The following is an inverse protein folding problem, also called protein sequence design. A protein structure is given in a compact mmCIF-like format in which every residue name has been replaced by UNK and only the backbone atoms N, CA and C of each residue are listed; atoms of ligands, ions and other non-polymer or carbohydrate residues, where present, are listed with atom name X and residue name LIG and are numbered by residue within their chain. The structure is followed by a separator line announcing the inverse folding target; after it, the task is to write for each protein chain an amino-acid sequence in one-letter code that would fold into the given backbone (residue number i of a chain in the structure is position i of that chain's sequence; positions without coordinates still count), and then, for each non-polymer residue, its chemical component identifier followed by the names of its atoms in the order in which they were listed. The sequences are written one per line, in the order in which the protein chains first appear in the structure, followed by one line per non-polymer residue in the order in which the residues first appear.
data_IF_434967200207
#
_entry.id   IF_434967200207
#
_cell.length_a   1.000
_cell.length_b   1.000
_cell.length_c   1.000
_cell.angle_alpha   90.00
_cell.angle_beta   90.00
_cell.angle_gamma   90.00
#
_symmetry.space_group_name_H-M   'P 1'
#
loop_
_entity.id
_entity.type
_entity.pdbx_description
1 polymer ?
#
# COMPACT_ATOMS: atom_id res chain seq x y z
N UNK A 1 -53.28 12.13 -96.89
CA UNK A 1 -51.63 11.71 -97.84
C UNK A 1 -50.49 11.34 -97.25
N UNK A 2 -50.22 10.10 -97.12
CA UNK A 2 -48.81 9.48 -97.82
C UNK A 2 -47.96 9.74 -96.94
N UNK A 3 -47.17 8.99 -96.05
CA UNK A 3 -45.65 8.63 -96.01
C UNK A 3 -45.89 7.82 -94.68
N UNK A 4 -45.34 6.21 -95.43
CA UNK A 4 -45.28 4.80 -94.97
C UNK A 4 -43.90 5.15 -94.60
N UNK A 5 -43.10 4.23 -93.44
CA UNK A 5 -42.01 3.45 -93.75
C UNK A 5 -40.67 3.90 -93.05
N UNK A 6 -39.76 3.11 -92.91
CA UNK A 6 -39.61 1.71 -92.60
C UNK A 6 -38.52 1.26 -91.48
N UNK A 7 -39.00 -0.33 -90.69
CA UNK A 7 -38.05 -0.48 -90.10
C UNK A 7 -36.49 -0.62 -90.30
N UNK A 8 -35.93 -0.59 -88.79
CA UNK A 8 -34.60 -1.29 -88.56
C UNK A 8 -34.53 -1.81 -87.43
N UNK A 9 -33.82 -3.37 -87.68
CA UNK A 9 -33.64 -4.47 -86.67
C UNK A 9 -32.84 -3.76 -85.47
N UNK A 10 -33.43 -3.67 -84.23
CA UNK A 10 -32.66 -3.56 -83.05
C UNK A 10 -31.86 -4.83 -83.06
N UNK A 11 -30.77 -5.05 -82.86
CA UNK A 11 -29.81 -5.66 -82.16
C UNK A 11 -29.84 -6.26 -80.64
N UNK A 12 -30.46 -7.32 -80.37
CA UNK A 12 -30.23 -7.79 -78.97
C UNK A 12 -28.82 -8.13 -78.70
N UNK A 13 -28.81 -6.91 -77.51
CA UNK A 13 -27.12 -7.55 -76.77
C UNK A 13 -27.83 -8.22 -75.43
N UNK A 14 -27.38 -9.55 -75.17
CA UNK A 14 -27.61 -9.82 -73.72
C UNK A 14 -26.98 -9.43 -72.56
N UNK A 15 -27.85 -9.03 -71.48
CA UNK A 15 -27.45 -8.52 -70.36
C UNK A 15 -26.72 -10.08 -70.18
N UNK A 16 -25.36 -9.59 -69.66
CA UNK A 16 -24.81 -10.69 -68.81
C UNK A 16 -25.16 -10.18 -67.34
N UNK A 17 -25.53 -10.54 -66.52
CA UNK A 17 -25.79 -10.60 -65.14
C UNK A 17 -24.77 -11.25 -64.27
N UNK A 18 -23.58 -10.33 -64.37
CA UNK A 18 -22.52 -10.71 -63.44
C UNK A 18 -22.62 -10.95 -61.98
N UNK A 19 -23.23 -11.84 -61.58
CA UNK A 19 -23.54 -11.84 -59.88
C UNK A 19 -22.18 -12.11 -59.06
N UNK A 20 -21.59 -10.67 -59.02
CA UNK A 20 -20.36 -11.13 -58.33
C UNK A 20 -20.71 -11.18 -56.52
N UNK A 21 -20.37 -12.05 -56.31
CA UNK A 21 -20.31 -12.91 -54.99
C UNK A 21 -19.24 -11.82 -54.24
N UNK A 22 -19.46 -10.87 -53.41
CA UNK A 22 -18.71 -10.13 -52.53
C UNK A 22 -18.86 -10.98 -51.33
N UNK A 23 -17.43 -11.90 -51.39
CA UNK A 23 -17.39 -12.40 -50.25
C UNK A 23 -16.72 -11.31 -49.06
N UNK A 24 -17.56 -10.92 -48.44
CA UNK A 24 -17.40 -10.06 -47.40
C UNK A 24 -16.53 -10.78 -45.97
N UNK A 25 -15.24 -11.16 -46.10
CA UNK A 25 -14.01 -11.19 -44.77
C UNK A 25 -14.33 -10.51 -43.82
N UNK A 26 -15.14 -10.83 -42.67
CA UNK A 26 -15.79 -10.45 -41.36
C UNK A 26 -14.12 -11.18 -40.85
N UNK A 27 -13.32 -9.80 -40.73
CA UNK A 27 -12.41 -10.00 -40.08
C UNK A 27 -12.55 -10.12 -37.98
N UNK A 28 -13.25 -11.07 -37.71
CA UNK A 28 -13.36 -11.07 -36.19
C UNK A 28 -11.77 -10.73 -35.40
N UNK A 29 -11.53 -9.55 -35.27
CA UNK A 29 -10.44 -8.93 -34.52
C UNK A 29 -10.64 -9.52 -33.37
N UNK A 30 -10.00 -10.76 -32.69
CA UNK A 30 -10.18 -11.27 -31.51
C UNK A 30 -8.66 -9.92 -30.39
N UNK A 31 -9.38 -9.18 -30.02
CA UNK A 31 -9.10 -8.19 -28.52
C UNK A 31 -8.75 -9.27 -27.86
N UNK A 32 -7.53 -9.73 -28.07
CA UNK A 32 -7.00 -11.15 -26.99
C UNK A 32 -7.46 -9.87 -25.64
N UNK A 33 -8.53 -9.82 -24.67
CA UNK A 33 -8.15 -9.19 -23.59
C UNK A 33 -7.25 -10.11 -22.92
N UNK A 34 -6.13 -9.47 -22.48
CA UNK A 34 -4.59 -9.80 -21.34
C UNK A 34 -5.37 -9.45 -20.08
N UNK A 35 -6.18 -10.89 -19.66
CA UNK A 35 -6.41 -10.92 -18.73
C UNK A 35 -4.58 -10.44 -17.82
N UNK A 36 -4.65 -9.51 -16.70
CA UNK A 36 -3.57 -9.29 -16.17
C UNK A 36 -3.13 -10.71 -15.60
N UNK A 37 -2.01 -11.43 -15.89
CA UNK A 37 -1.33 -12.76 -15.17
C UNK A 37 -1.80 -12.12 -13.64
N UNK A 38 -2.55 -12.92 -12.83
CA UNK A 38 -2.29 -12.78 -11.13
C UNK A 38 -0.90 -13.40 -10.91
N UNK A 39 -0.02 -11.93 -10.77
CA UNK A 39 1.42 -12.24 -10.40
C UNK A 39 1.21 -13.39 -9.13
N UNK A 40 1.57 -14.59 -9.19
CA UNK A 40 1.32 -15.82 -8.24
C UNK A 40 2.91 -14.97 -6.71
N UNK A 41 2.04 -14.95 -5.74
CA UNK A 41 2.75 -14.31 -5.06
C UNK A 41 4.30 -14.92 -4.43
N UNK A 42 5.09 -14.24 -4.71
CA UNK A 42 6.09 -14.94 -4.37
C UNK A 42 6.38 -15.95 -3.05
N UNK A 43 7.40 -16.55 -3.51
CA UNK A 43 7.32 -17.41 -1.86
C UNK A 43 7.86 -16.77 -0.94
N UNK A 44 8.66 -15.82 -0.66
CA UNK A 44 8.73 -14.38 0.18
C UNK A 44 7.60 -13.73 0.46
N UNK A 45 7.35 -13.39 -0.41
CA UNK A 45 5.36 -12.56 -0.04
C UNK A 45 4.86 -13.49 0.69
N UNK A 46 4.64 -14.88 0.52
CA UNK A 46 4.17 -15.87 1.27
C UNK A 46 4.70 -15.87 2.62
N UNK A 47 6.05 -15.92 2.83
CA UNK A 47 6.37 -15.91 4.33
C UNK A 47 6.09 -14.82 4.92
N UNK A 48 5.87 -13.55 4.31
CA UNK A 48 5.54 -12.24 5.54
C UNK A 48 4.12 -12.43 5.36
N UNK A 49 3.56 -12.54 4.52
CA UNK A 49 1.93 -12.89 4.63
C UNK A 49 1.10 -13.87 5.27
N UNK A 50 1.80 -14.95 5.48
CA UNK A 50 1.52 -15.94 6.87
C UNK A 50 1.38 -14.68 8.26
N UNK A 51 2.24 -14.36 8.96
CA UNK A 51 1.76 -13.14 10.04
C UNK A 51 1.09 -12.15 9.77
N UNK A 52 1.74 -11.23 8.66
CA UNK A 52 1.13 -10.05 8.66
C UNK A 52 -0.54 -9.96 7.89
N UNK A 53 -0.90 -11.45 7.72
CA UNK A 53 -2.21 -11.14 7.16
C UNK A 53 -1.95 -11.28 5.48
N UNK A 54 -3.19 -11.56 4.77
CA UNK A 54 -3.36 -11.24 3.49
C UNK A 54 -3.89 -10.20 3.01
N UNK A 55 -2.95 -9.46 1.97
CA UNK A 55 -2.81 -8.05 1.50
C UNK A 55 -1.94 -7.48 2.72
N UNK A 56 -1.65 -7.92 3.41
CA UNK A 56 -0.67 -7.32 4.24
C UNK A 56 -1.12 -6.49 5.24
N UNK A 57 -2.12 -6.53 5.46
CA UNK A 57 -2.90 -5.49 6.51
C UNK A 57 -2.59 -5.72 8.05
N UNK A 58 -2.10 -6.68 8.75
CA UNK A 58 -1.85 -7.07 10.07
C UNK A 58 -2.39 -7.60 10.82
N UNK A 59 -2.27 -7.67 11.41
CA UNK A 59 -3.36 -7.70 12.86
C UNK A 59 -2.28 -7.85 14.34
N UNK A 60 -3.48 -8.34 15.47
CA UNK A 60 -2.06 -8.12 16.49
C UNK A 60 -1.54 -9.46 16.64
N UNK A 61 -0.17 -9.72 17.36
CA UNK A 61 0.86 -8.47 17.03
C UNK A 61 1.83 -8.06 15.90
N UNK A 62 1.28 -8.23 14.76
CA UNK A 62 2.25 -8.25 13.45
C UNK A 62 1.33 -7.23 12.74
N UNK A 63 2.28 -5.81 12.60
CA UNK A 63 1.94 -4.80 12.30
C UNK A 63 1.53 -4.54 10.93
N UNK A 64 0.72 -3.64 10.47
CA UNK A 64 0.26 -3.43 8.42
C UNK A 64 1.56 -2.84 8.03
N UNK A 65 1.71 -3.93 6.76
CA UNK A 65 2.68 -3.83 5.51
C UNK A 65 2.46 -3.01 4.40
N UNK A 66 0.86 -3.09 4.28
CA UNK A 66 0.35 -2.88 3.15
C UNK A 66 0.03 -0.77 3.29
N UNK A 67 0.98 -0.23 1.89
CA UNK A 67 0.54 1.10 1.64
C UNK A 67 1.75 1.72 2.96
N UNK A 68 2.77 1.18 3.61
CA UNK A 68 3.82 1.51 4.61
C UNK A 68 4.91 2.41 3.44
N UNK A 69 5.19 2.96 3.85
CA UNK A 69 6.97 3.50 3.05
C UNK A 69 8.01 2.66 3.01
N UNK A 70 8.31 2.31 1.46
CA UNK A 70 8.77 1.31 1.25
C UNK A 70 10.73 1.37 1.78
N UNK A 71 10.91 3.12 1.70
CA UNK A 71 12.41 2.80 2.37
C UNK A 71 12.25 2.66 4.14
N UNK A 72 10.93 2.87 4.76
CA UNK A 72 10.66 2.71 5.98
C UNK A 72 11.28 0.89 6.12
N UNK A 73 10.40 0.32 5.27
CA UNK A 73 10.01 -1.49 5.49
C UNK A 73 11.94 -1.59 5.27
N UNK A 74 12.15 -0.88 4.24
CA UNK A 74 13.54 -1.96 4.11
C UNK A 74 14.69 -1.25 5.24
N UNK A 75 14.15 -0.06 5.90
CA UNK A 75 15.19 0.00 6.84
C UNK A 75 14.69 -0.66 7.96
N UNK A 76 13.74 -0.88 8.40
CA UNK A 76 13.36 -1.84 9.44
C UNK A 76 13.49 -3.41 8.93
N UNK A 77 13.73 -4.01 7.98
CA UNK A 77 14.18 -5.27 7.62
C UNK A 77 15.67 -5.36 7.87
N UNK A 78 16.55 -4.80 7.60
CA UNK A 78 18.18 -4.03 8.22
C UNK A 78 18.01 -4.19 9.49
N UNK A 79 17.27 -2.82 10.47
CA UNK A 79 17.28 -3.24 11.60
C UNK A 79 17.18 -4.83 12.62
N UNK A 80 16.34 -5.66 12.29
CA UNK A 80 15.91 -6.95 12.42
C UNK A 80 17.40 -7.79 12.10
N UNK A 81 17.46 -7.81 10.79
CA UNK A 81 18.76 -8.43 10.72
C UNK A 81 20.26 -8.55 11.56
N UNK A 82 19.85 -6.63 11.77
CA UNK A 82 21.27 -6.30 12.61
C UNK A 82 20.93 -6.31 14.06
N UNK A 83 20.07 -6.81 14.25
CA UNK A 83 19.49 -7.19 15.43
C UNK A 83 19.09 -5.61 16.57
N UNK A 84 19.51 -3.97 15.50
CA UNK A 84 18.86 -3.28 16.40
C UNK A 84 17.90 -2.65 16.61
N UNK A 85 16.78 -3.60 15.80
CA UNK A 85 15.23 -3.34 16.36
C UNK A 85 15.01 -4.52 17.08
N UNK A 86 15.24 -4.28 18.61
CA UNK A 86 15.54 -5.50 19.56
C UNK A 86 14.59 -5.70 20.64
N UNK A 87 13.03 -5.02 20.55
CA UNK A 87 11.96 -5.27 21.21
C UNK A 87 11.69 -6.94 21.32
N UNK A 88 10.90 -7.51 22.41
CA UNK A 88 10.59 -8.56 22.60
C UNK A 88 10.09 -9.27 21.16
N UNK A 89 9.07 -8.79 20.33
CA UNK A 89 8.65 -9.33 19.29
C UNK A 89 9.30 -9.69 18.55
N UNK A 90 10.44 -8.39 18.23
CA UNK A 90 11.23 -8.17 17.15
C UNK A 90 12.20 -9.36 17.03
N UNK A 91 12.87 -9.37 18.60
CA UNK A 91 13.67 -10.99 19.04
C UNK A 91 12.95 -12.22 18.80
N UNK A 92 11.72 -12.56 18.93
CA UNK A 92 10.64 -13.57 19.33
C UNK A 92 10.48 -14.11 17.63
N UNK A 93 10.01 -13.04 16.83
CA UNK A 93 9.70 -13.42 15.29
C UNK A 93 10.37 -12.90 14.55
N UNK A 94 10.75 -11.46 14.31
CA UNK A 94 11.30 -10.49 12.90
C UNK A 94 12.79 -10.92 12.89
N UNK A 95 13.52 -11.47 14.28
CA UNK A 95 15.33 -11.71 13.87
C UNK A 95 15.26 -12.76 12.88
N UNK A 96 14.63 -13.94 13.30
CA UNK A 96 14.30 -14.85 12.61
C UNK A 96 13.95 -14.70 10.98
N UNK A 97 12.76 -14.86 10.86
CA UNK A 97 11.87 -13.92 9.50
C UNK A 97 12.89 -13.12 8.74
N UNK A 98 13.69 -12.39 8.77
CA UNK A 98 14.61 -11.72 8.10
C UNK A 98 16.04 -11.72 8.21
N UNK A 99 16.51 -13.01 9.01
CA UNK A 99 17.90 -13.41 8.91
C UNK A 99 18.70 -13.76 7.35
N UNK A 100 18.00 -15.03 6.74
CA UNK A 100 18.49 -14.90 5.46
C UNK A 100 17.85 -13.89 4.34
N UNK A 101 17.24 -12.91 3.98
CA UNK A 101 17.12 -11.61 3.29
C UNK A 101 18.24 -10.92 3.14
N UNK A 102 18.58 -10.91 1.67
CA UNK A 102 19.29 -10.15 0.91
C UNK A 102 19.31 -8.71 1.24
N UNK A 103 19.93 -7.90 0.87
CA UNK A 103 19.60 -6.60 0.55
C UNK A 103 18.54 -6.35 -0.31
N UNK A 104 18.96 -6.93 -1.71
CA UNK A 104 17.62 -6.91 -2.87
C UNK A 104 16.61 -7.76 -2.53
N UNK A 105 16.50 -8.71 -1.77
CA UNK A 105 15.22 -9.26 -1.45
C UNK A 105 14.58 -8.65 -0.47
N UNK A 106 15.14 -7.52 0.24
CA UNK A 106 14.48 -6.81 1.45
C UNK A 106 14.10 -5.49 0.37
N UNK A 107 14.94 -4.74 -0.05
CA UNK A 107 14.00 -4.00 -1.44
C UNK A 107 13.27 -4.67 -2.19
N UNK A 108 13.03 -5.61 -2.61
CA UNK A 108 11.80 -5.88 -3.48
C UNK A 108 10.68 -6.44 -2.70
N UNK A 109 10.59 -6.52 -1.93
CA UNK A 109 9.81 -6.86 -0.58
C UNK A 109 8.99 -5.67 -0.45
N UNK A 110 9.86 -4.50 0.22
CA UNK A 110 9.39 -3.23 0.46
C UNK A 110 8.50 -2.63 -0.57
N UNK A 111 9.43 -2.59 -2.05
CA UNK A 111 8.85 -2.13 -3.30
C UNK A 111 7.36 -2.88 -3.23
N UNK A 112 7.30 -3.87 -2.71
CA UNK A 112 6.05 -4.71 -3.08
C UNK A 112 4.39 -4.13 -1.99
N UNK A 113 4.84 -4.31 -0.78
CA UNK A 113 3.97 -4.42 0.64
C UNK A 113 3.71 -2.33 0.45
N UNK A 114 4.49 -1.60 -0.05
CA UNK A 114 4.33 -0.01 -0.14
C UNK A 114 3.54 0.03 -1.20
N UNK A 115 3.21 -0.88 -1.86
CA UNK A 115 2.30 -0.43 -3.35
C UNK A 115 0.85 -1.37 -3.26
N UNK A 116 0.68 -1.47 -2.47
CA UNK A 116 -0.51 -2.46 -1.45
C UNK A 116 -1.49 -1.67 -1.25
N UNK A 117 -2.61 -1.50 -1.40
CA UNK A 117 -3.53 -0.41 -0.35
C UNK A 117 -3.80 -0.78 0.61
N UNK A 118 -3.45 0.45 1.60
CA UNK A 118 -3.78 0.19 3.19
C UNK A 118 -5.26 0.50 3.26
N UNK A 119 -5.39 -0.08 4.14
CA UNK A 119 -7.21 0.43 5.24
C UNK A 119 -7.02 0.31 6.41
N UNK A 120 -7.52 1.57 7.27
CA UNK A 120 -7.11 1.84 8.89
C UNK A 120 -7.90 0.91 9.41
N UNK A 121 -7.16 0.85 10.25
CA UNK A 121 -7.60 -0.15 11.67
C UNK A 121 -8.58 0.49 12.12
N UNK A 122 -8.92 1.33 12.40
CA UNK A 122 -10.00 1.92 13.18
C UNK A 122 -10.30 1.41 14.18
N UNK A 123 -9.44 1.24 15.22
CA UNK A 123 -9.76 0.14 16.32
C UNK A 123 -9.47 0.76 17.63
N UNK A 124 -9.06 2.23 17.74
CA UNK A 124 -8.90 3.17 18.48
C UNK A 124 -10.24 3.38 19.55
N UNK A 125 -9.81 4.27 20.72
CA UNK A 125 -11.10 4.90 21.42
C UNK A 125 -11.60 6.01 20.25
N UNK A 126 -12.89 6.09 20.51
CA UNK A 126 -13.52 7.35 19.66
C UNK A 126 -13.44 8.60 20.40
N UNK A 127 -13.48 8.38 21.61
CA UNK A 127 -13.71 9.67 22.65
C UNK A 127 -12.05 10.26 22.70
N UNK A 128 -11.15 9.33 22.80
CA UNK A 128 -9.56 10.06 22.33
C UNK A 128 -9.33 10.77 21.10
N UNK A 129 -10.28 10.74 20.13
CA UNK A 129 -9.59 11.03 18.64
C UNK A 129 -9.54 12.90 19.07
N UNK A 130 -10.17 13.09 19.34
CA UNK A 130 -10.23 14.69 19.45
C UNK A 130 -8.91 15.34 20.16
N UNK A 131 -8.59 14.54 21.62
CA UNK A 131 -7.25 14.79 21.90
C UNK A 131 -5.96 14.53 21.36
N UNK A 132 -5.42 13.14 20.43
CA UNK A 132 -4.59 12.65 20.28
C UNK A 132 -4.56 13.16 18.57
N UNK A 133 -5.98 13.65 18.15
CA UNK A 133 -5.66 14.67 17.13
C UNK A 133 -4.77 16.14 17.68
N UNK A 134 -5.19 16.88 18.66
CA UNK A 134 -4.61 17.90 19.15
C UNK A 134 -2.89 17.46 19.56
N UNK A 135 -2.72 16.47 20.30
CA UNK A 135 -1.43 16.30 20.22
C UNK A 135 -0.61 16.11 19.15
N UNK A 136 -1.00 15.03 18.34
CA UNK A 136 -0.59 14.90 16.86
C UNK A 136 -0.18 16.47 16.12
N UNK A 137 -1.48 17.58 16.11
CA UNK A 137 -0.68 18.49 15.28
C UNK A 137 -0.23 19.65 15.72
N UNK A 138 -0.33 19.75 16.91
CA UNK A 138 0.37 20.74 18.29
C UNK A 138 1.66 20.49 18.71
N UNK A 139 1.92 19.54 19.14
CA UNK A 139 3.06 19.03 19.95
C UNK A 139 2.43 19.28 21.51
N UNK A 140 3.30 19.34 22.03
CA UNK A 140 3.09 19.87 23.93
C UNK A 140 4.37 20.59 24.26
N UNK A 141 4.99 22.04 24.08
CA UNK A 141 5.67 22.58 23.91
C UNK A 141 6.30 22.68 25.67
N UNK A 142 5.67 22.70 26.36
CA UNK A 142 5.58 22.61 27.74
C UNK A 142 6.67 21.52 27.94
N UNK A 143 6.38 19.99 27.39
CA UNK A 143 6.75 18.92 27.62
C UNK A 143 8.46 18.77 26.96
N UNK A 144 8.38 19.38 25.74
CA UNK A 144 9.01 19.77 24.91
C UNK A 144 9.00 18.39 24.06
N UNK A 145 7.57 18.11 23.33
CA UNK A 145 7.50 17.56 22.20
C UNK A 145 7.26 17.75 21.42
N UNK A 146 7.63 18.03 20.21
CA UNK A 146 7.45 18.30 19.13
C UNK A 146 6.21 18.11 18.09
N UNK A 147 5.68 18.93 17.80
CA UNK A 147 4.23 18.37 16.47
C UNK A 147 4.74 17.14 15.91
N UNK A 148 4.16 15.99 15.90
CA UNK A 148 4.02 15.01 15.26
C UNK A 148 3.90 14.85 13.84
N UNK A 149 3.23 15.85 13.37
CA UNK A 149 2.78 16.71 11.89
C UNK A 149 4.02 17.03 11.58
N UNK A 150 5.19 17.76 11.61
CA UNK A 150 6.08 17.98 11.36
C UNK A 150 7.05 16.71 10.46
N UNK A 151 7.20 15.78 11.11
CA UNK A 151 7.78 14.79 10.33
C UNK A 151 7.20 13.41 9.48
N UNK A 152 5.87 13.35 10.54
CA UNK A 152 5.20 12.25 9.79
C UNK A 152 4.25 12.68 8.75
N UNK A 153 3.50 13.73 8.44
CA UNK A 153 2.97 14.84 7.48
C UNK A 153 1.15 14.35 7.98
N UNK A 154 1.13 15.26 7.31
CA UNK A 154 -0.72 15.92 7.38
C UNK A 154 -1.71 15.46 7.95
N UNK A 155 -1.63 14.07 7.27
CA UNK A 155 -2.46 12.98 6.78
C UNK A 155 -1.53 11.63 7.81
N UNK A 156 -0.25 11.54 8.25
CA UNK A 156 0.20 11.15 8.92
C UNK A 156 1.00 9.90 8.18
N UNK A 157 0.65 10.16 6.62
CA UNK A 157 1.29 9.38 5.24
C UNK A 157 3.26 9.41 5.76
N UNK A 158 3.54 9.76 6.20
CA UNK A 158 5.58 9.80 6.56
C UNK A 158 6.11 9.80 5.31
N UNK A 159 7.53 10.45 5.17
CA UNK A 159 8.10 10.14 3.83
C UNK A 159 9.34 9.92 3.93
N UNK A 160 9.97 8.92 2.94
CA UNK A 160 11.36 8.19 3.03
C UNK A 160 11.23 7.07 4.15
N UNK A 161 12.11 7.64 5.29
CA UNK A 161 12.60 6.83 6.45
C UNK A 161 11.37 6.97 7.24
N UNK A 162 10.82 7.78 6.95
CA UNK A 162 9.64 8.08 8.16
C UNK A 162 8.39 7.37 8.29
N UNK A 163 8.23 6.84 8.67
CA UNK A 163 6.52 5.86 8.86
C UNK A 163 5.88 6.95 8.38
N UNK A 164 4.86 6.36 7.79
CA UNK A 164 3.23 6.19 7.70
C UNK A 164 2.99 5.65 9.44
N UNK A 165 2.39 6.56 10.29
CA UNK A 165 1.58 6.23 11.11
C UNK A 165 -0.20 5.98 10.80
N UNK A 166 -0.69 6.57 10.12
CA UNK A 166 -2.17 6.68 9.56
C UNK A 166 -2.53 5.49 8.73
N UNK A 167 -3.67 5.09 9.96
CA UNK A 167 -4.61 3.48 10.00
C UNK A 167 -3.67 2.31 10.29
N UNK A 168 -2.28 2.78 11.22
CA UNK A 168 -2.22 1.53 12.08
C UNK A 168 -3.08 1.33 13.40
N UNK A 169 -2.84 0.22 13.40
CA UNK A 169 -3.89 -0.75 14.40
C UNK A 169 -3.39 0.18 15.72
N UNK A 170 -4.42 0.86 16.73
CA UNK A 170 -3.95 1.02 18.05
C UNK A 170 -3.36 0.35 19.14
N UNK A 171 -3.02 -0.74 19.03
CA UNK A 171 -2.07 -1.79 20.11
C UNK A 171 -0.97 -1.92 19.22
N UNK A 172 -0.51 -1.77 17.84
CA UNK A 172 0.99 -1.59 17.47
C UNK A 172 0.85 -0.11 17.61
N UNK A 173 0.51 1.02 17.34
CA UNK A 173 0.82 2.33 17.67
C UNK A 173 0.88 2.22 19.20
N UNK A 174 0.00 2.02 20.56
CA UNK A 174 0.42 1.98 21.47
C UNK A 174 1.55 1.16 22.06
N UNK A 175 2.12 -0.08 21.89
CA UNK A 175 2.88 -0.19 22.04
C UNK A 175 4.22 0.33 21.89
N UNK A 176 4.17 0.61 20.70
CA UNK A 176 5.64 1.15 19.75
C UNK A 176 5.77 2.02 20.52
N UNK A 177 5.04 2.88 20.64
CA UNK A 177 4.98 4.29 21.77
C UNK A 177 5.81 3.89 23.03
N UNK A 178 5.11 3.13 23.99
CA UNK A 178 5.58 2.85 25.10
C UNK A 178 7.15 2.22 25.04
N UNK A 179 7.35 1.66 24.25
CA UNK A 179 8.42 0.50 24.01
C UNK A 179 9.73 1.58 23.76
N UNK A 180 9.73 2.92 23.50
CA UNK A 180 10.84 3.85 23.31
C UNK A 180 10.78 4.27 25.02
N UNK A 181 9.84 4.37 25.37
CA UNK A 181 10.14 4.90 26.74
C UNK A 181 10.71 3.93 27.64
N UNK A 182 10.47 2.30 27.61
CA UNK A 182 10.80 1.21 28.27
C UNK A 182 12.26 1.28 27.79
N UNK A 183 13.27 1.95 27.00
CA UNK A 183 14.35 1.69 26.50
C UNK A 183 15.09 0.66 25.29
N UNK A 184 13.49 0.27 24.68
CA UNK A 184 14.12 -0.28 23.01
C UNK A 184 13.93 0.57 22.06
N UNK A 185 14.49 -0.20 20.98
CA UNK A 185 15.32 0.69 20.00
C UNK A 185 15.87 1.89 19.75
N UNK A 186 16.71 1.69 20.92
CA UNK A 186 17.55 3.41 21.26
C UNK A 186 18.65 3.74 19.76
N UNK A 187 19.01 2.46 19.53
CA UNK A 187 19.51 2.62 18.24
C UNK A 187 19.38 2.50 16.78
N UNK A 188 18.08 2.58 16.83
CA UNK A 188 16.98 2.99 15.68
C UNK A 188 15.70 4.09 15.97
N UNK A 189 15.22 4.41 14.55
CA UNK A 189 14.25 5.62 14.79
C UNK A 189 14.29 7.15 15.23
N UNK A 190 15.75 7.30 16.18
CA UNK A 190 16.43 8.54 16.12
C UNK A 190 15.41 10.03 14.96
N UNK A 191 14.40 10.92 15.86
CA UNK A 191 14.61 10.83 17.34
C UNK A 191 13.02 10.76 18.11
N UNK A 192 12.89 9.60 17.39
CA UNK A 192 11.62 8.87 18.42
C UNK A 192 11.81 8.80 19.62
N UNK A 193 12.59 7.98 20.03
CA UNK A 193 12.93 7.91 21.94
C UNK A 193 13.05 8.91 22.57
N UNK A 194 13.82 9.96 22.33
CA UNK A 194 13.60 10.77 23.02
C UNK A 194 12.55 11.96 23.02
N UNK A 195 11.44 11.66 21.75
CA UNK A 195 10.21 12.13 21.75
C UNK A 195 8.81 11.25 22.75
N UNK A 196 9.41 10.15 22.44
CA UNK A 196 8.44 8.74 22.83
C UNK A 196 8.28 8.50 23.73
N UNK A 197 9.57 8.62 25.14
CA UNK A 197 9.73 8.72 26.45
C UNK A 197 9.12 9.53 26.94
N UNK A 198 8.97 10.94 26.72
CA UNK A 198 8.21 11.73 27.25
C UNK A 198 6.16 11.94 27.40
N UNK A 199 6.22 10.78 26.64
CA UNK A 199 4.32 10.51 26.31
C UNK A 199 4.13 10.07 27.73
N UNK A 200 2.72 10.49 28.35
CA UNK A 200 1.96 9.81 29.29
C UNK A 200 1.16 8.47 28.83
N UNK A 201 1.50 7.54 29.18
CA UNK A 201 0.39 6.14 29.02
C UNK A 201 -1.40 7.47 28.42
N UNK A 202 -1.70 8.06 28.70
CA UNK A 202 -3.22 8.78 28.15
C UNK A 202 -2.65 9.64 26.90
N UNK A 203 -1.07 10.04 27.28
CA UNK A 203 -1.31 10.37 26.11
C UNK A 203 -0.97 9.28 24.50
N UNK A 204 -0.29 8.67 24.86
CA UNK A 204 0.16 7.14 24.01
C UNK A 204 -1.20 6.37 23.53
N UNK A 205 -1.92 6.68 24.69
CA UNK A 205 -3.80 6.03 23.98
C UNK A 205 -4.36 6.72 23.22
N UNK A 206 -4.59 8.38 23.49
CA UNK A 206 -4.66 9.48 22.50
C UNK A 206 -4.42 9.45 21.54
N UNK A 207 -2.79 9.69 21.43
CA UNK A 207 -2.24 9.23 20.04
C UNK A 207 -2.57 8.03 19.20
N UNK A 208 -2.56 6.85 19.82
CA UNK A 208 -3.06 5.70 19.15
C UNK A 208 -4.25 5.53 18.51
N UNK A 209 -5.29 6.15 19.51
CA UNK A 209 -6.67 6.19 18.64
C UNK A 209 -6.89 6.94 17.64
N UNK A 210 -5.73 8.14 17.64
CA UNK A 210 -6.52 9.16 16.38
C UNK A 210 -5.87 8.46 15.15
N UNK A 211 -4.36 8.39 15.24
CA UNK A 211 -3.73 7.58 14.08
C UNK A 211 -4.48 6.39 13.86
N UNK A 212 -5.47 5.65 14.62
CA UNK A 212 -5.76 4.24 13.71
C UNK A 212 -6.87 4.66 12.99
N UNK A 213 -7.59 5.85 13.26
CA UNK A 213 -8.83 6.39 12.51
C UNK A 213 -8.03 6.94 10.70
N UNK A 214 -7.08 7.38 10.95
CA UNK A 214 -6.49 7.90 9.47
C UNK A 214 -6.49 7.36 8.40
N UNK A 215 -7.03 8.11 7.23
CA UNK A 215 -7.05 7.09 6.16
C UNK A 215 -6.10 6.91 5.24
#
# INVERSE_FOLDING_TARGET
MSGISPLTKGKQRGIQVMMGIRLAILAISFLAASTPAGHAESPAVRNCTWCHGTGAQGYTPAPRLAGQRSQYLESQLAGFRSHARDNPFSKQYMWGAAASLSAQSAHELAIYFSALPSRPAGDGDTELVATGRTIYQQGMPEDNIVACVVCHGPNAEGVGQIPRLGGLAYSYLQRTLEQWGQGYHLNSGAPMPDIASKLSPDQIAALASYLSFIK
#
